data_IF_238208496609
#
_entry.id   IF_238208496609
#
_cell.length_a   1.000
_cell.length_b   1.000
_cell.length_c   1.000
_cell.angle_alpha   90.00
_cell.angle_beta   90.00
_cell.angle_gamma   90.00
#
_symmetry.space_group_name_H-M   'P 1'
#
loop_
_entity.id
_entity.type
_entity.pdbx_description
1 polymer ?
#
# COMPACT_ATOMS: atom_id res chain seq x y z
N UNK A 1 10.24 50.08 24.04
CA UNK A 1 8.89 49.41 23.89
C UNK A 1 9.66 47.68 23.75
N UNK A 2 8.71 46.93 24.61
CA UNK A 2 8.51 45.49 24.47
C UNK A 2 7.95 45.08 23.59
N UNK A 3 8.15 44.58 22.60
CA UNK A 3 7.61 43.52 21.57
C UNK A 3 6.88 42.61 22.34
N UNK A 4 6.03 42.40 22.62
CA UNK A 4 5.08 41.30 23.46
C UNK A 4 5.56 40.24 22.67
N UNK A 5 6.45 39.17 23.49
CA UNK A 5 6.52 37.40 23.08
C UNK A 5 4.83 37.04 23.09
N UNK A 6 4.81 37.48 21.22
CA UNK A 6 3.20 36.64 20.94
C UNK A 6 3.58 34.97 21.40
N UNK A 7 2.81 34.90 22.10
CA UNK A 7 2.44 33.44 22.63
C UNK A 7 3.23 32.57 21.69
N UNK A 8 4.21 32.21 21.17
CA UNK A 8 5.33 30.95 20.34
C UNK A 8 4.10 29.80 20.41
N UNK A 9 3.35 29.14 18.99
CA UNK A 9 3.08 28.10 19.24
C UNK A 9 4.07 27.05 19.30
N UNK A 10 3.82 26.52 20.40
CA UNK A 10 5.09 25.63 20.92
C UNK A 10 4.36 24.15 20.13
N UNK A 11 3.33 23.75 20.20
CA UNK A 11 2.83 22.57 19.16
C UNK A 11 3.01 22.91 17.82
N UNK A 12 2.90 23.58 17.27
CA UNK A 12 3.40 23.97 15.96
C UNK A 12 4.59 24.31 15.69
N UNK A 13 5.82 24.41 16.78
CA UNK A 13 7.39 24.93 16.62
C UNK A 13 8.50 23.41 16.26
N UNK A 14 9.12 23.79 15.27
CA UNK A 14 10.01 22.48 15.82
C UNK A 14 11.43 22.91 15.88
N UNK A 15 12.27 22.52 16.82
CA UNK A 15 13.98 22.47 16.59
C UNK A 15 14.66 22.03 15.67
N UNK A 16 15.68 22.60 14.70
CA UNK A 16 16.45 21.84 13.73
C UNK A 16 17.51 22.30 14.57
N UNK A 17 18.69 21.06 14.71
CA UNK A 17 19.42 21.08 14.88
C UNK A 17 20.53 20.21 14.24
N UNK A 18 22.31 20.17 14.42
CA UNK A 18 22.82 20.14 13.43
C UNK A 18 23.35 20.57 12.56
N UNK A 19 23.07 21.71 12.13
CA UNK A 19 23.17 23.02 11.11
C UNK A 19 24.88 22.73 10.76
N UNK A 20 25.04 22.85 9.67
CA UNK A 20 26.61 23.27 9.14
C UNK A 20 26.49 25.04 9.64
N UNK A 21 27.82 25.16 10.42
CA UNK A 21 27.96 27.21 10.26
C UNK A 21 27.79 27.78 8.99
N UNK A 22 27.74 27.37 7.94
CA UNK A 22 27.17 28.47 6.89
C UNK A 22 25.65 28.51 6.08
N UNK A 23 24.83 27.88 7.35
CA UNK A 23 23.46 27.79 7.27
C UNK A 23 22.88 29.28 7.93
N UNK A 24 22.40 29.70 6.76
CA UNK A 24 21.45 31.03 6.86
C UNK A 24 20.06 30.96 7.63
N UNK A 25 19.73 31.67 8.06
CA UNK A 25 18.20 31.99 8.35
C UNK A 25 16.82 31.74 7.31
N UNK A 26 17.56 32.56 6.03
CA UNK A 26 16.49 32.37 4.60
C UNK A 26 16.69 30.96 4.04
N UNK A 27 18.10 30.25 4.11
CA UNK A 27 18.51 29.33 3.59
C UNK A 27 17.51 27.90 4.47
N UNK A 28 16.96 28.39 5.96
CA UNK A 28 16.40 27.16 6.68
C UNK A 28 15.13 27.58 6.36
N UNK A 29 14.63 28.95 6.66
CA UNK A 29 13.09 29.21 5.83
C UNK A 29 13.27 28.73 4.66
N UNK A 30 13.74 28.73 3.38
CA UNK A 30 13.52 27.75 2.08
C UNK A 30 13.18 26.46 1.93
N UNK A 31 13.94 26.07 3.14
CA UNK A 31 13.86 24.28 2.91
C UNK A 31 12.88 23.85 3.99
N UNK A 32 11.94 25.00 5.02
CA UNK A 32 11.27 24.72 5.56
C UNK A 32 9.46 24.41 5.56
N UNK A 33 9.92 25.94 4.34
CA UNK A 33 8.27 25.86 3.23
C UNK A 33 8.55 24.29 2.71
N UNK A 34 9.29 23.94 2.47
CA UNK A 34 8.77 21.98 1.49
C UNK A 34 7.90 21.20 1.83
N UNK A 35 7.59 21.86 3.52
CA UNK A 35 6.94 21.03 4.89
C UNK A 35 5.13 21.75 4.72
N UNK A 36 5.39 23.02 4.70
CA UNK A 36 4.39 24.33 4.87
C UNK A 36 4.35 25.19 5.21
N UNK A 37 3.56 26.12 5.30
CA UNK A 37 3.60 27.62 6.09
C UNK A 37 4.75 28.01 6.78
N UNK A 38 5.50 28.27 6.88
CA UNK A 38 6.02 28.59 7.65
C UNK A 38 5.63 30.59 8.61
N UNK A 39 6.05 30.53 9.44
CA UNK A 39 5.52 31.92 10.52
C UNK A 39 6.37 32.77 10.52
N UNK A 40 7.97 31.85 11.35
CA UNK A 40 8.88 32.18 11.71
C UNK A 40 10.00 31.58 11.90
N UNK A 41 11.10 31.87 11.78
CA UNK A 41 12.65 31.09 11.72
C UNK A 41 13.41 31.85 12.83
N UNK A 42 13.79 31.43 13.88
CA UNK A 42 14.66 31.58 14.88
C UNK A 42 15.87 31.15 15.29
N UNK A 43 17.07 31.80 14.11
CA UNK A 43 17.87 30.95 14.98
C UNK A 43 19.25 31.40 15.78
N UNK A 44 19.71 31.27 17.18
CA UNK A 44 19.92 31.95 18.43
C UNK A 44 21.60 31.79 17.32
N UNK A 45 22.07 33.44 17.93
CA UNK A 45 23.52 33.31 17.50
C UNK A 45 23.88 33.70 19.01
N UNK A 46 25.42 33.40 19.05
CA UNK A 46 26.21 34.15 19.69
C UNK A 46 26.37 35.63 19.34
N UNK A 47 26.49 35.94 20.76
CA UNK A 47 26.50 37.97 20.72
C UNK A 47 27.41 38.51 20.47
N UNK A 48 29.03 37.65 20.24
CA UNK A 48 30.13 38.07 20.21
C UNK A 48 30.72 37.94 18.64
N UNK A 49 30.89 36.49 18.37
CA UNK A 49 30.81 35.96 17.38
C UNK A 49 29.96 36.24 15.90
N UNK A 50 29.10 36.01 16.28
CA UNK A 50 27.47 36.54 15.78
C UNK A 50 27.47 34.70 14.44
N UNK A 51 28.21 34.10 14.88
CA UNK A 51 27.94 32.76 14.51
C UNK A 51 26.84 32.36 15.27
N UNK A 52 25.89 31.54 14.67
CA UNK A 52 24.63 30.29 15.07
C UNK A 52 25.24 29.42 15.61
N UNK A 53 24.40 29.02 16.83
CA UNK A 53 25.05 27.84 17.24
C UNK A 53 24.52 26.44 16.86
N UNK A 54 24.18 26.16 15.30
CA UNK A 54 24.32 25.23 15.11
C UNK A 54 23.01 24.32 15.13
N UNK A 55 21.94 25.30 15.48
CA UNK A 55 20.53 25.17 15.52
C UNK A 55 19.26 26.20 15.81
N UNK A 56 18.54 25.67 15.38
CA UNK A 56 17.33 27.04 14.96
C UNK A 56 15.75 26.94 15.28
N UNK A 57 14.99 27.28 15.65
CA UNK A 57 13.11 26.89 15.77
C UNK A 57 12.61 27.45 14.73
N UNK A 58 11.37 26.51 13.98
CA UNK A 58 11.02 27.16 13.06
C UNK A 58 9.64 26.91 13.23
N UNK A 59 8.53 27.88 13.45
CA UNK A 59 7.60 27.86 13.63
C UNK A 59 5.81 28.17 12.47
N UNK A 60 5.57 26.64 12.48
CA UNK A 60 4.59 26.73 11.32
C UNK A 60 2.90 27.49 11.62
N UNK A 61 2.37 27.61 10.64
CA UNK A 61 1.31 28.29 10.65
C UNK A 61 0.35 27.08 11.34
N UNK A 62 0.58 25.77 11.51
CA UNK A 62 -0.24 24.85 11.99
C UNK A 62 0.62 23.65 12.26
N UNK A 63 -0.31 22.68 13.08
CA UNK A 63 0.52 21.83 14.48
C UNK A 63 0.88 20.87 13.18
N UNK A 64 0.24 20.34 12.30
CA UNK A 64 0.26 19.35 11.22
C UNK A 64 1.53 19.53 10.38
N UNK A 65 1.75 20.62 9.78
CA UNK A 65 2.98 20.94 9.19
C UNK A 65 4.16 20.97 10.44
N UNK A 66 4.35 21.31 11.02
CA UNK A 66 5.01 20.93 12.33
C UNK A 66 5.31 19.76 12.11
N UNK A 67 4.28 19.09 12.34
CA UNK A 67 4.78 16.90 12.73
C UNK A 67 5.17 16.97 10.98
N UNK A 68 4.77 16.88 10.19
CA UNK A 68 4.72 16.87 8.84
C UNK A 68 6.08 17.32 8.27
N UNK A 69 7.03 18.31 9.11
CA UNK A 69 8.30 18.53 8.79
C UNK A 69 8.68 17.61 9.72
N UNK A 70 8.39 17.54 10.96
CA UNK A 70 9.40 16.64 11.50
C UNK A 70 9.52 15.08 10.79
N UNK A 71 8.82 14.47 10.28
CA UNK A 71 8.38 13.02 9.90
C UNK A 71 9.31 12.89 8.41
N UNK A 72 9.75 14.29 7.37
CA UNK A 72 9.69 14.52 6.31
C UNK A 72 11.21 15.32 5.84
N UNK A 73 11.45 16.19 6.97
CA UNK A 73 12.84 16.69 6.85
C UNK A 73 13.51 16.64 7.99
N UNK A 74 13.33 15.47 8.89
CA UNK A 74 14.35 15.04 9.69
C UNK A 74 15.55 14.04 9.15
N UNK A 75 16.37 14.24 9.05
CA UNK A 75 17.95 13.67 8.90
C UNK A 75 18.21 13.78 6.88
N UNK A 76 17.57 14.52 7.18
CA UNK A 76 17.62 15.52 5.29
C UNK A 76 19.68 15.79 5.67
N UNK A 77 20.45 15.67 4.51
CA UNK A 77 21.87 16.28 4.45
C UNK A 77 21.72 17.75 3.40
N UNK A 78 22.51 18.48 4.67
CA UNK A 78 22.99 19.65 4.41
C UNK A 78 24.48 20.45 4.59
N UNK A 79 24.63 20.58 3.52
CA UNK A 79 26.61 20.96 3.71
C UNK A 79 26.89 19.89 3.79
N UNK A 80 26.82 18.39 3.86
CA UNK A 80 27.14 17.46 4.61
C UNK A 80 27.47 17.11 6.22
N UNK A 81 26.41 17.69 6.53
CA UNK A 81 25.31 17.67 7.84
C UNK A 81 23.94 17.36 7.86
N UNK A 82 23.99 16.04 8.62
CA UNK A 82 22.58 15.17 8.51
C UNK A 82 21.66 16.39 9.45
N UNK A 83 20.52 17.20 9.22
CA UNK A 83 20.04 18.24 9.63
C UNK A 83 18.73 17.38 10.70
N UNK A 84 18.63 17.45 11.95
CA UNK A 84 17.84 17.00 13.03
C UNK A 84 16.59 17.68 13.26
N UNK A 85 15.63 16.84 13.06
CA UNK A 85 14.31 17.98 13.13
C UNK A 85 13.74 17.14 14.17
N UNK A 86 12.85 18.03 15.47
CA UNK A 86 11.89 17.64 16.37
C UNK A 86 10.97 18.22 17.04
N UNK A 87 10.06 17.68 17.60
CA UNK A 87 9.46 19.07 18.19
C UNK A 87 9.25 19.68 18.83
N UNK A 88 9.83 21.23 19.23
CA UNK A 88 10.38 21.70 20.42
C UNK A 88 9.60 21.64 21.67
N UNK A 89 10.18 20.30 22.40
CA UNK A 89 9.48 20.84 24.11
C UNK A 89 10.45 21.78 24.47
N UNK A 90 9.54 22.35 25.29
CA UNK A 90 10.89 22.69 27.06
C UNK A 90 10.85 21.35 27.68
N UNK A 91 11.84 21.02 28.48
CA UNK A 91 11.75 20.04 29.15
C UNK A 91 12.07 18.45 29.00
N UNK A 92 13.36 18.56 28.02
CA UNK A 92 14.14 17.57 28.28
C UNK A 92 14.32 16.24 29.73
N UNK A 93 13.38 16.26 30.24
CA UNK A 93 13.79 15.04 31.19
C UNK A 93 13.85 13.59 30.15
N UNK A 94 15.63 13.80 30.40
CA UNK A 94 16.32 11.86 29.52
C UNK A 94 15.34 11.24 29.69
N UNK A 95 14.43 10.81 28.57
CA UNK A 95 13.74 9.54 28.50
C UNK A 95 14.78 8.18 27.92
N UNK A 96 16.32 8.52 28.92
CA UNK A 96 16.81 7.16 28.83
C UNK A 96 16.40 6.58 29.14
N UNK A 97 15.45 5.29 28.91
CA UNK A 97 14.62 4.26 29.11
C UNK A 97 15.82 2.82 29.64
N UNK A 98 16.64 3.42 29.03
CA UNK A 98 18.01 2.14 28.88
C UNK A 98 17.99 1.67 28.12
N UNK A 99 16.96 1.58 26.94
CA UNK A 99 17.07 0.70 26.04
C UNK A 99 17.62 1.02 24.60
N UNK A 100 19.11 1.16 24.67
CA UNK A 100 19.82 1.42 23.74
C UNK A 100 20.29 0.20 22.95
N UNK A 101 20.41 0.13 22.02
CA UNK A 101 20.77 -1.44 20.47
C UNK A 101 22.21 -0.66 20.30
N UNK A 102 23.11 -1.61 20.22
CA UNK A 102 24.37 -1.11 19.60
C UNK A 102 24.25 -2.35 17.99
N UNK A 103 24.24 -1.98 17.11
CA UNK A 103 24.79 -2.09 15.29
C UNK A 103 25.99 -2.26 15.46
N UNK A 104 26.52 -3.59 15.25
CA UNK A 104 27.74 -3.85 14.70
C UNK A 104 27.67 -4.42 13.22
N UNK A 105 28.98 -4.37 12.67
CA UNK A 105 29.35 -4.84 11.43
C UNK A 105 28.29 -4.08 10.03
N UNK A 106 27.90 -3.19 10.17
CA UNK A 106 27.56 -1.99 9.34
C UNK A 106 28.30 -1.61 7.94
N UNK A 107 27.58 -1.87 6.90
CA UNK A 107 27.75 -1.65 5.54
C UNK A 107 28.34 -0.12 5.76
N UNK A 108 29.57 0.13 5.06
CA UNK A 108 30.00 1.48 4.83
C UNK A 108 28.93 2.22 4.07
N UNK A 109 27.68 1.54 2.69
CA UNK A 109 26.61 2.06 2.16
C UNK A 109 26.00 2.31 3.26
N UNK A 110 25.85 2.20 4.55
CA UNK A 110 24.52 2.25 5.62
C UNK A 110 24.20 3.90 6.17
N UNK A 111 23.18 4.51 5.47
CA UNK A 111 22.69 5.81 6.54
C UNK A 111 21.96 5.61 7.76
N UNK A 112 22.32 6.49 8.55
CA UNK A 112 21.51 6.93 9.42
C UNK A 112 20.03 6.88 8.88
N UNK A 113 19.18 7.21 8.41
CA UNK A 113 17.99 7.33 7.20
C UNK A 113 17.84 5.80 7.49
N UNK A 114 18.59 5.12 6.60
CA UNK A 114 17.78 3.78 6.67
C UNK A 114 17.91 2.69 7.56
N UNK A 115 19.01 3.08 9.02
CA UNK A 115 18.80 2.71 10.27
C UNK A 115 17.29 2.95 10.77
N UNK A 116 16.96 4.66 11.17
CA UNK A 116 15.81 4.66 11.15
C UNK A 116 14.68 4.08 10.61
N UNK A 117 14.90 3.70 9.32
CA UNK A 117 13.39 3.74 8.35
C UNK A 117 13.16 1.82 9.05
N UNK A 118 14.60 1.26 9.25
CA UNK A 118 14.58 -0.29 9.16
C UNK A 118 14.21 -0.54 10.79
N UNK A 119 14.24 0.45 11.78
CA UNK A 119 14.40 0.24 13.43
C UNK A 119 13.60 0.84 13.33
N UNK A 120 12.55 1.72 13.08
CA UNK A 120 11.74 1.86 13.48
C UNK A 120 10.13 1.00 13.47
N UNK A 121 10.22 0.24 12.71
CA UNK A 121 9.53 -0.88 12.55
C UNK A 121 9.10 -1.49 13.86
N UNK A 122 10.18 -1.54 14.63
CA UNK A 122 10.04 -2.77 16.11
C UNK A 122 9.55 -1.65 17.31
N UNK A 123 9.29 -0.13 17.54
CA UNK A 123 8.90 0.79 18.30
C UNK A 123 9.41 1.77 18.03
N UNK A 124 8.93 2.79 18.75
CA UNK A 124 9.45 4.21 18.89
C UNK A 124 10.49 4.61 19.25
N UNK A 125 11.18 4.99 18.16
CA UNK A 125 13.43 5.65 18.31
C UNK A 125 13.05 7.18 19.02
N UNK A 126 13.32 6.81 20.20
CA UNK A 126 13.67 8.35 21.14
C UNK A 126 14.60 9.17 20.54
N UNK A 127 16.02 8.77 20.18
CA UNK A 127 16.78 9.37 19.52
C UNK A 127 17.20 8.79 18.17
N UNK A 128 17.83 9.89 17.45
CA UNK A 128 17.80 9.55 16.07
C UNK A 128 18.96 8.65 15.68
N UNK A 129 19.34 7.75 15.26
CA UNK A 129 20.10 6.57 15.19
C UNK A 129 21.77 7.44 14.58
N UNK A 130 22.47 6.91 15.35
CA UNK A 130 23.59 7.57 15.27
C UNK A 130 24.76 6.70 14.61
N UNK A 131 25.28 6.59 13.51
CA UNK A 131 26.34 5.78 13.24
C UNK A 131 27.80 6.71 13.63
N UNK A 132 28.55 5.75 13.82
CA UNK A 132 29.68 6.09 14.14
C UNK A 132 30.71 6.40 12.76
N UNK A 133 31.59 7.56 12.20
CA UNK A 133 32.23 7.84 11.79
C UNK A 133 33.27 8.56 12.05
N UNK A 134 34.62 8.28 11.11
CA UNK A 134 35.78 8.78 11.69
C UNK A 134 35.92 10.31 11.55
N UNK A 135 36.89 10.91 12.24
CA UNK A 135 36.39 12.42 12.49
C UNK A 135 37.30 13.13 11.12
N UNK A 136 38.49 12.52 10.64
CA UNK A 136 38.87 12.99 9.30
C UNK A 136 38.12 12.63 8.52
N UNK A 137 38.02 11.45 7.98
CA UNK A 137 37.39 10.61 6.60
C UNK A 137 35.94 10.55 6.29
N UNK A 138 35.33 11.12 7.68
CA UNK A 138 34.05 11.08 7.55
C UNK A 138 33.52 9.48 7.09
N UNK A 139 34.49 8.61 6.55
CA UNK A 139 33.80 6.97 6.67
C UNK A 139 33.42 6.04 7.86
N UNK A 140 32.24 5.74 7.64
CA UNK A 140 31.41 4.75 8.56
C UNK A 140 32.56 3.62 8.95
N UNK A 141 33.10 3.62 10.41
CA UNK A 141 33.18 2.95 10.99
C UNK A 141 32.76 1.47 11.57
N UNK A 142 31.33 1.53 10.82
CA UNK A 142 30.77 0.13 10.68
C UNK A 142 29.87 -0.52 11.79
N UNK A 143 29.25 0.97 12.71
CA UNK A 143 29.07 0.73 13.69
C UNK A 143 28.30 1.81 13.97
N UNK A 144 26.78 1.59 14.69
CA UNK A 144 25.54 2.67 15.10
C UNK A 144 24.92 2.38 16.31
N UNK A 145 24.10 3.02 16.37
CA UNK A 145 23.26 3.10 18.40
C UNK A 145 22.02 2.84 17.81
N UNK A 146 20.66 2.82 17.78
CA UNK A 146 19.43 3.06 17.98
C UNK A 146 19.03 3.12 19.42
N UNK A 147 18.30 4.25 20.02
CA UNK A 147 17.45 4.03 21.01
C UNK A 147 16.08 3.86 21.44
N UNK A 148 15.04 3.02 21.88
CA UNK A 148 13.99 2.79 21.46
C UNK A 148 13.18 3.27 23.05
N UNK A 149 12.24 3.82 23.40
CA UNK A 149 10.62 4.03 23.96
C UNK A 149 10.87 2.83 24.82
N UNK A 150 11.17 1.57 24.58
CA UNK A 150 10.39 0.66 25.56
C UNK A 150 12.00 -0.95 25.42
N UNK A 151 11.70 -1.60 26.56
CA UNK A 151 13.00 -2.29 26.55
C UNK A 151 12.44 -3.49 25.53
N UNK A 152 11.09 -3.94 25.45
CA UNK A 152 10.34 -4.70 24.52
C UNK A 152 10.70 -4.76 23.18
N UNK A 153 10.58 -3.43 22.53
CA UNK A 153 10.65 -3.18 20.96
C UNK A 153 12.12 -3.31 20.96
N UNK A 154 13.28 -3.27 21.72
CA UNK A 154 14.79 -3.51 21.76
C UNK A 154 14.74 -4.75 21.77
N UNK A 155 14.31 -5.92 22.61
CA UNK A 155 14.26 -6.60 22.07
C UNK A 155 13.92 -7.51 21.23
N UNK A 156 12.61 -7.54 20.59
CA UNK A 156 12.22 -7.68 19.10
C UNK A 156 12.81 -7.37 18.13
N UNK A 157 13.49 -6.31 18.09
CA UNK A 157 14.56 -6.00 17.15
C UNK A 157 15.77 -6.25 17.65
N UNK A 158 16.32 -6.92 18.63
CA UNK A 158 17.74 -8.07 18.87
C UNK A 158 17.50 -9.24 17.57
N UNK A 159 16.07 -9.40 18.22
CA UNK A 159 15.88 -11.30 18.07
C UNK A 159 15.13 -11.17 16.26
N UNK A 160 14.33 -10.36 15.95
CA UNK A 160 14.67 -10.14 14.36
C UNK A 160 15.30 -9.71 13.28
N UNK A 161 16.52 -8.82 13.66
CA UNK A 161 17.63 -8.09 13.50
C UNK A 161 19.20 -8.66 13.26
N UNK A 162 19.32 -9.25 14.64
CA UNK A 162 20.20 -10.13 14.90
C UNK A 162 21.04 -11.01 13.96
N UNK A 163 22.24 -10.98 12.87
CA UNK A 163 22.64 -11.95 12.10
C UNK A 163 21.28 -11.53 10.50
N UNK A 164 20.83 -10.54 10.40
CA UNK A 164 20.10 -10.40 9.10
C UNK A 164 21.08 -9.74 8.22
N UNK A 165 20.70 -9.45 7.23
CA UNK A 165 21.81 -8.71 6.11
C UNK A 165 21.10 -7.60 5.97
N UNK A 166 21.95 -6.12 6.27
CA UNK A 166 21.60 -4.70 5.86
C UNK A 166 22.43 -4.45 4.96
N UNK A 167 22.39 -4.19 3.27
CA UNK A 167 22.65 -4.14 2.44
C UNK A 167 23.76 -5.46 2.44
N UNK A 168 24.99 -5.39 1.86
CA UNK A 168 25.92 -6.32 1.75
C UNK A 168 26.71 -7.36 2.87
N UNK A 169 26.43 -6.79 3.91
CA UNK A 169 27.10 -7.25 5.28
C UNK A 169 25.95 -7.55 6.34
N UNK A 170 26.46 -8.78 7.38
CA UNK A 170 25.02 -9.07 7.90
C UNK A 170 25.55 -8.25 9.15
N UNK A 171 24.20 -7.99 9.78
CA UNK A 171 24.24 -6.94 11.32
C UNK A 171 24.51 -7.65 12.58
N UNK A 172 25.30 -7.34 13.54
CA UNK A 172 25.24 -7.36 15.28
C UNK A 172 24.67 -7.22 15.41
N UNK A 173 23.07 -6.84 16.19
CA UNK A 173 22.37 -6.54 16.81
C UNK A 173 22.55 -6.85 18.09
N UNK A 174 22.97 -6.40 19.41
CA UNK A 174 23.02 -6.04 20.93
C UNK A 174 22.28 -5.18 22.11
N UNK A 175 22.09 -5.26 22.99
CA UNK A 175 22.37 -3.90 24.08
C UNK A 175 23.70 -3.21 24.11
N UNK A 176 23.79 -2.12 24.06
CA UNK A 176 24.90 -1.21 24.09
C UNK A 176 25.73 -1.16 24.90
N UNK A 177 26.81 -0.80 25.45
CA UNK A 177 27.66 -0.97 26.99
C UNK A 177 26.93 0.64 27.20
N UNK A 178 26.95 0.82 28.71
CA UNK A 178 27.09 2.11 29.54
C UNK A 178 27.70 3.33 29.47
N UNK A 179 27.74 4.21 29.24
CA UNK A 179 28.74 5.50 29.01
C UNK A 179 29.59 5.40 30.29
N UNK A 180 29.00 4.70 31.63
CA UNK A 180 29.71 5.19 32.64
C UNK A 180 30.39 3.80 33.15
N UNK A 181 29.96 2.80 32.66
CA UNK A 181 30.57 1.49 33.21
C UNK A 181 31.42 0.87 32.04
N UNK A 182 32.57 0.15 32.06
CA UNK A 182 33.43 -0.29 30.80
C UNK A 182 32.99 -1.76 30.44
N UNK A 183 32.01 -2.47 31.44
CA UNK A 183 31.29 -3.71 31.17
C UNK A 183 29.76 -3.73 31.40
N UNK A 184 29.26 -2.80 32.21
CA UNK A 184 27.72 -3.68 31.85
C UNK A 184 26.97 -2.84 30.67
N UNK A 185 26.13 -4.36 30.22
CA UNK A 185 25.37 -3.40 29.36
C UNK A 185 24.03 -3.08 29.42
N UNK A 186 23.57 -2.42 28.45
CA UNK A 186 22.21 -1.96 28.73
C UNK A 186 20.72 -2.56 28.86
N UNK A 187 19.78 -2.80 29.19
CA UNK A 187 18.55 -3.70 29.11
C UNK A 187 18.51 -5.32 30.86
N UNK A 188 19.60 -4.63 31.70
CA UNK A 188 19.44 -5.52 33.21
C UNK A 188 18.30 -5.41 33.51
N UNK A 189 17.79 -6.44 34.21
CA UNK A 189 16.60 -6.55 35.03
C UNK A 189 15.95 -5.33 36.25
N UNK A 190 17.11 -4.88 36.34
CA UNK A 190 17.21 -3.90 37.53
C UNK A 190 16.37 -2.51 36.08
N UNK A 191 16.77 -2.32 35.59
CA UNK A 191 16.48 -1.19 34.46
C UNK A 191 14.86 -1.32 33.91
N UNK A 192 14.82 -2.44 33.50
CA UNK A 192 13.50 -3.08 33.06
C UNK A 192 12.83 -2.95 33.95
N UNK A 193 12.45 -2.87 35.17
CA UNK A 193 11.62 -2.62 36.79
C UNK A 193 11.36 -1.05 36.80
N UNK A 194 12.62 -0.51 36.81
CA UNK A 194 12.60 1.16 36.48
C UNK A 194 11.68 1.82 35.76
N UNK A 195 11.46 0.76 34.53
CA UNK A 195 11.03 1.57 33.62
C UNK A 195 9.76 1.44 33.34
N UNK A 196 9.56 -0.10 34.13
CA UNK A 196 7.66 -0.12 34.14
C UNK A 196 6.91 0.85 35.43
N UNK A 197 7.93 1.37 36.25
CA UNK A 197 7.13 1.78 37.30
C UNK A 197 7.10 3.51 36.80
N UNK A 198 7.41 4.11 35.82
CA UNK A 198 6.82 5.21 35.01
C UNK A 198 6.52 5.64 34.19
N UNK A 199 4.95 5.15 34.20
CA UNK A 199 4.00 4.78 32.39
C UNK A 199 3.93 6.21 31.72
N UNK A 200 3.99 7.31 32.42
CA UNK A 200 3.99 8.46 31.89
C UNK A 200 4.90 9.11 30.81
N UNK A 201 5.52 8.09 29.98
CA UNK A 201 6.75 8.49 29.34
C UNK A 201 6.37 7.44 28.02
N UNK A 202 5.24 7.42 27.75
CA UNK A 202 5.00 5.83 26.86
C UNK A 202 4.32 6.94 25.73
N UNK A 203 4.34 6.94 24.67
CA UNK A 203 3.44 7.78 23.57
C UNK A 203 2.11 7.42 23.40
N UNK A 204 1.12 7.72 22.83
CA UNK A 204 0.00 7.17 22.75
C UNK A 204 -0.27 5.76 22.28
N UNK A 205 0.78 5.51 21.10
CA UNK A 205 0.58 4.55 20.57
C UNK A 205 1.47 3.31 21.15
N UNK A 206 1.58 3.22 22.53
CA UNK A 206 1.82 2.40 23.19
C UNK A 206 0.82 2.07 24.17
N UNK A 207 -0.35 3.02 24.94
CA UNK A 207 -1.36 3.14 25.73
C UNK A 207 -2.53 2.17 24.78
N UNK A 208 -2.56 2.49 23.29
CA UNK A 208 -3.54 1.93 22.91
C UNK A 208 -3.42 0.41 22.38
N UNK A 209 -2.00 0.05 22.08
CA UNK A 209 -1.69 -0.90 22.47
C UNK A 209 -1.60 -1.70 23.91
N UNK A 210 -1.74 -1.08 25.19
CA UNK A 210 -1.79 -1.62 26.44
C UNK A 210 -3.34 -2.10 27.39
N UNK A 211 -4.20 -1.05 26.51
CA UNK A 211 -5.84 -1.28 26.76
C UNK A 211 -6.21 -1.70 25.93
N UNK A 212 -5.76 -2.67 25.01
CA UNK A 212 -5.82 -3.75 23.85
C UNK A 212 -5.53 -5.25 24.49
N UNK A 213 -4.42 -5.23 25.13
CA UNK A 213 -3.68 -6.30 25.78
C UNK A 213 -4.42 -7.52 26.73
N UNK A 214 -5.48 -6.28 27.74
CA UNK A 214 -5.44 -6.54 29.10
C UNK A 214 -7.24 -7.02 29.38
N UNK A 215 -8.16 -7.03 28.10
CA UNK A 215 -9.57 -7.15 28.30
C UNK A 215 -10.04 -8.29 27.12
N UNK A 216 -10.23 -9.45 27.63
CA UNK A 216 -11.12 -10.64 26.29
C UNK A 216 -10.38 -10.56 24.87
N UNK A 217 -9.86 -11.69 24.56
CA UNK A 217 -9.87 -12.67 23.40
C UNK A 217 -10.63 -12.03 22.31
N UNK A 218 -10.58 -10.72 21.79
CA UNK A 218 -10.21 -10.72 20.36
C UNK A 218 -9.10 -10.60 19.90
N UNK A 219 -8.98 -11.27 18.34
CA UNK A 219 -7.34 -10.99 18.01
C UNK A 219 -7.09 -9.76 17.50
N UNK A 220 -5.91 -9.01 18.18
CA UNK A 220 -5.22 -8.00 17.75
C UNK A 220 -4.67 -7.80 16.20
N UNK A 221 -5.44 -7.94 14.93
CA UNK A 221 -5.15 -7.84 13.60
C UNK A 221 -3.52 -7.39 13.41
N UNK A 222 -2.35 -7.99 13.40
CA UNK A 222 -1.44 -7.41 12.95
C UNK A 222 -2.00 -7.01 11.66
N UNK A 223 -0.36 -6.07 11.43
CA UNK A 223 -0.34 -5.43 10.36
C UNK A 223 -0.22 -6.12 8.96
N UNK A 224 -1.06 -6.15 8.19
CA UNK A 224 -1.53 -7.85 6.74
C UNK A 224 -0.46 -7.43 6.12
N UNK A 225 0.80 -8.18 6.13
CA UNK A 225 1.99 -8.36 4.65
C UNK A 225 1.18 -8.96 4.05
N UNK A 226 1.11 -8.39 2.84
CA UNK A 226 0.73 -9.38 1.73
C UNK A 226 1.89 -9.52 0.88
N UNK A 227 2.24 -10.86 0.54
CA UNK A 227 3.21 -11.56 -0.20
C UNK A 227 2.90 -11.21 -1.64
N UNK A 228 4.12 -9.99 -2.35
CA UNK A 228 3.82 -10.17 -3.77
C UNK A 228 4.77 -11.40 -4.28
N UNK A 229 4.52 -12.63 -4.59
CA UNK A 229 5.18 -13.67 -5.38
C UNK A 229 4.63 -13.15 -7.13
N UNK A 230 5.87 -13.37 -7.53
CA UNK A 230 5.62 -13.52 -9.56
C UNK A 230 5.67 -15.03 -9.69
N UNK A 231 4.45 -15.38 -10.23
CA UNK A 231 4.52 -16.54 -10.22
C UNK A 231 5.34 -17.16 -11.61
N UNK A 232 5.86 -17.94 -11.61
CA UNK A 232 6.78 -18.62 -12.83
C UNK A 232 5.91 -19.50 -13.57
N UNK A 233 5.74 -19.39 -14.55
CA UNK A 233 4.78 -20.50 -15.04
C UNK A 233 6.13 -20.89 -15.66
N UNK A 234 6.43 -22.35 -15.52
CA UNK A 234 7.42 -23.18 -16.10
C UNK A 234 7.88 -22.80 -17.71
N UNK A 235 9.54 -22.96 -17.49
CA UNK A 235 10.34 -22.46 -18.47
C UNK A 235 9.89 -23.22 -19.71
N UNK A 236 10.01 -21.74 -20.93
CA UNK A 236 10.31 -22.13 -22.22
C UNK A 236 8.90 -22.28 -23.24
N UNK A 237 8.96 -21.50 -23.71
CA UNK A 237 8.10 -21.61 -24.86
C UNK A 237 6.64 -22.02 -24.85
N UNK A 238 5.50 -22.20 -23.91
CA UNK A 238 4.38 -22.84 -23.73
C UNK A 238 3.50 -22.00 -24.51
N UNK A 239 3.36 -22.99 -26.25
CA UNK A 239 2.43 -21.90 -26.65
C UNK A 239 0.93 -22.41 -26.65
N UNK A 240 0.61 -22.58 -25.32
CA UNK A 240 -0.41 -22.34 -24.54
C UNK A 240 -0.87 -20.94 -23.53
N UNK A 241 0.64 -20.03 -22.99
CA UNK A 241 0.37 -18.92 -22.67
C UNK A 241 -0.28 -17.75 -23.45
N UNK A 242 -1.28 -17.20 -22.94
CA UNK A 242 -2.12 -16.24 -23.63
C UNK A 242 -0.78 -14.95 -23.87
N UNK A 243 -0.89 -14.76 -25.34
CA UNK A 243 -0.33 -12.93 -25.69
C UNK A 243 -0.35 -12.04 -24.52
N UNK A 244 0.48 -11.10 -24.80
CA UNK A 244 0.59 -9.79 -24.28
C UNK A 244 -0.53 -9.15 -24.33
N UNK A 245 -1.57 -8.77 -23.39
CA UNK A 245 -2.83 -7.78 -23.75
C UNK A 245 -3.29 -6.92 -22.49
N UNK A 246 -3.82 -6.05 -23.00
CA UNK A 246 -4.47 -5.16 -21.46
C UNK A 246 -5.87 -5.16 -21.74
N UNK A 247 -6.76 -4.90 -21.08
CA UNK A 247 -8.30 -4.65 -20.96
C UNK A 247 -8.60 -5.77 -21.02
N UNK A 248 -7.99 -7.12 -20.76
CA UNK A 248 -8.69 -8.38 -20.76
C UNK A 248 -9.67 -8.93 -19.13
N UNK A 249 -10.53 -9.51 -19.18
CA UNK A 249 -10.96 -9.71 -18.13
C UNK A 249 -10.28 -11.44 -17.39
N UNK A 250 -9.74 -10.98 -15.76
CA UNK A 250 -9.91 -12.65 -14.79
C UNK A 250 -11.07 -12.50 -14.22
N UNK A 251 -11.60 -13.43 -14.56
CA UNK A 251 -12.47 -13.85 -13.60
C UNK A 251 -12.38 -15.56 -12.76
N UNK A 252 -12.40 -15.44 -11.08
CA UNK A 252 -12.70 -16.19 -10.34
C UNK A 252 -14.15 -17.33 -10.90
N UNK A 253 -14.40 -18.68 -10.66
CA UNK A 253 -15.30 -19.07 -10.35
C UNK A 253 -14.92 -20.38 -8.75
N UNK A 254 -15.76 -19.85 -8.02
CA UNK A 254 -15.15 -19.44 -6.46
C UNK A 254 -15.50 -21.34 -6.08
N UNK A 255 -16.42 -21.94 -6.60
CA UNK A 255 -15.87 -23.33 -6.37
C UNK A 255 -14.67 -24.35 -7.21
N UNK A 256 -14.28 -23.75 -7.70
CA UNK A 256 -13.13 -24.82 -8.72
C UNK A 256 -11.92 -24.04 -8.36
N UNK A 257 -11.87 -22.43 -7.96
CA UNK A 257 -10.50 -22.25 -7.82
C UNK A 257 -9.53 -22.14 -9.52
N UNK A 258 -10.69 -22.26 -10.26
CA UNK A 258 -10.02 -22.07 -11.85
C UNK A 258 -10.39 -20.29 -12.00
N UNK A 259 -9.42 -19.64 -12.70
CA UNK A 259 -9.82 -18.41 -13.26
C UNK A 259 -9.29 -17.85 -14.93
N UNK A 260 -10.36 -17.70 -15.75
CA UNK A 260 -11.01 -17.50 -16.89
C UNK A 260 -10.45 -16.16 -17.03
N UNK A 261 -9.31 -16.16 -18.33
CA UNK A 261 -8.54 -14.94 -19.01
C UNK A 261 -9.54 -14.90 -19.81
N UNK A 262 -10.76 -13.52 -20.55
CA UNK A 262 -11.33 -13.31 -21.63
C UNK A 262 -10.75 -11.83 -22.20
N UNK A 263 -10.37 -12.35 -23.67
CA UNK A 263 -10.41 -11.08 -24.47
C UNK A 263 -8.98 -10.23 -24.04
N UNK A 264 -9.39 -8.87 -24.33
CA UNK A 264 -8.43 -7.89 -24.08
C UNK A 264 -7.70 -7.63 -25.54
N UNK A 265 -6.59 -6.44 -25.39
CA UNK A 265 -6.26 -6.23 -26.53
C UNK A 265 -4.62 -5.97 -26.58
N UNK A 266 -3.84 -6.28 -27.66
CA UNK A 266 -2.61 -6.01 -27.76
C UNK A 266 -2.17 -4.44 -28.12
N UNK A 267 -0.85 -4.06 -28.12
CA UNK A 267 -0.51 -2.58 -28.83
C UNK A 267 -0.66 -2.64 -30.15
N UNK A 268 -0.59 -3.48 -30.53
CA UNK A 268 -0.79 -3.41 -32.23
C UNK A 268 -2.08 -3.31 -32.67
N UNK A 269 -3.02 -3.29 -31.23
CA UNK A 269 -4.06 -3.02 -32.01
C UNK A 269 -5.28 -4.12 -32.47
N UNK A 270 -4.79 -5.56 -32.18
CA UNK A 270 -5.60 -6.27 -32.47
C UNK A 270 -6.16 -6.98 -31.02
N UNK A 271 -7.58 -6.81 -30.95
CA UNK A 271 -8.15 -7.35 -30.10
C UNK A 271 -8.24 -8.89 -30.36
N UNK A 272 -8.64 -9.58 -28.42
CA UNK A 272 -8.56 -10.85 -28.84
C UNK A 272 -10.38 -11.21 -28.34
N UNK A 273 -10.42 -12.13 -28.87
CA UNK A 273 -12.37 -12.68 -28.49
C UNK A 273 -11.76 -14.12 -28.07
N UNK A 274 -10.43 -14.94 -27.61
CA UNK A 274 -10.34 -15.99 -27.01
C UNK A 274 -10.66 -16.35 -25.41
N UNK A 275 -11.05 -17.19 -24.75
CA UNK A 275 -10.77 -17.78 -23.31
C UNK A 275 -9.75 -18.36 -23.30
N UNK A 276 -8.64 -18.18 -21.98
CA UNK A 276 -8.17 -19.06 -21.28
C UNK A 276 -8.46 -19.70 -19.94
N UNK A 277 -8.37 -20.80 -19.72
CA UNK A 277 -8.35 -21.01 -17.96
C UNK A 277 -6.71 -21.35 -17.38
N UNK A 278 -6.44 -20.80 -16.24
CA UNK A 278 -5.57 -20.93 -15.23
C UNK A 278 -6.45 -21.89 -14.25
N UNK A 279 -5.06 -22.80 -13.94
CA UNK A 279 -5.12 -23.88 -13.21
C UNK A 279 -4.54 -23.28 -12.15
N UNK A 280 -4.83 -22.55 -10.95
CA UNK A 280 -4.28 -21.94 -9.18
C UNK A 280 -3.65 -23.07 -8.76
N UNK A 281 -3.62 -24.50 -9.03
CA UNK A 281 -3.31 -26.06 -8.06
C UNK A 281 -2.04 -25.64 -9.06
N UNK A 282 -1.64 -25.95 -10.03
CA UNK A 282 -1.02 -27.00 -11.65
C UNK A 282 -0.02 -25.48 -11.58
N UNK A 283 -0.56 -24.21 -11.55
CA UNK A 283 -0.37 -23.28 -12.14
C UNK A 283 -0.20 -23.05 -13.90
N UNK A 284 -0.73 -23.89 -14.48
CA UNK A 284 -1.11 -24.27 -15.88
C UNK A 284 -1.71 -23.23 -16.82
N UNK A 285 -1.42 -22.46 -17.53
CA UNK A 285 -2.48 -21.80 -18.48
C UNK A 285 -2.84 -23.24 -19.73
N UNK A 286 -4.50 -22.89 -19.91
CA UNK A 286 -4.68 -24.18 -21.39
C UNK A 286 -5.72 -23.00 -21.94
N UNK A 287 -5.75 -22.93 -23.56
CA UNK A 287 -6.59 -22.27 -24.09
C UNK A 287 -7.66 -23.00 -24.18
N UNK A 288 -8.99 -22.43 -23.86
CA UNK A 288 -9.97 -23.12 -24.24
C UNK A 288 -10.61 -22.72 -25.82
N UNK A 289 -11.29 -23.91 -26.04
CA UNK A 289 -12.03 -23.73 -27.56
C UNK A 289 -13.25 -24.02 -27.23
N UNK A 290 -14.19 -22.88 -27.36
CA UNK A 290 -15.37 -23.66 -26.85
C UNK A 290 -16.74 -24.48 -27.81
N UNK A 291 -17.17 -25.81 -27.12
CA UNK A 291 -17.74 -26.28 -27.73
C UNK A 291 -18.92 -26.07 -28.31
N UNK A 292 -19.36 -24.25 -28.09
CA UNK A 292 -20.42 -24.14 -29.07
C UNK A 292 -20.70 -22.53 -28.56
N UNK A 293 -20.79 -21.68 -29.90
CA UNK A 293 -20.76 -20.33 -30.01
C UNK A 293 -19.58 -19.36 -29.80
N UNK A 294 -19.67 -18.10 -30.15
CA UNK A 294 -18.38 -17.25 -29.71
C UNK A 294 -18.23 -16.02 -29.23
N UNK A 295 -16.95 -15.68 -28.82
CA UNK A 295 -17.47 -14.33 -28.21
C UNK A 295 -16.56 -13.21 -29.15
N UNK A 296 -16.96 -12.08 -29.21
CA UNK A 296 -16.10 -10.89 -30.46
C UNK A 296 -15.17 -10.54 -29.69
N UNK A 297 -13.93 -10.59 -30.52
CA UNK A 297 -13.09 -9.70 -30.38
C UNK A 297 -13.04 -8.34 -29.76
N UNK A 298 -12.39 -8.19 -28.44
CA UNK A 298 -12.72 -6.75 -27.63
C UNK A 298 -12.14 -6.71 -26.27
N UNK A 299 -11.53 -5.27 -26.06
CA UNK A 299 -11.12 -4.84 -24.95
C UNK A 299 -11.79 -3.94 -24.09
N UNK A 300 -11.55 -3.39 -22.32
CA UNK A 300 -12.16 -3.01 -21.51
C UNK A 300 -13.26 -3.46 -21.39
N UNK A 301 -13.97 -4.76 -21.38
CA UNK A 301 -14.95 -5.58 -21.18
C UNK A 301 -14.92 -5.66 -19.75
N UNK A 302 -16.36 -5.62 -18.75
CA UNK A 302 -16.57 -6.16 -17.91
C UNK A 302 -16.90 -7.50 -17.81
N UNK A 303 -16.56 -8.05 -16.48
CA UNK A 303 -17.16 -9.57 -16.53
C UNK A 303 -17.05 -10.44 -15.12
N UNK A 304 -17.80 -10.83 -14.97
CA UNK A 304 -18.49 -11.09 -13.60
C UNK A 304 -19.13 -12.44 -13.16
N UNK A 305 -18.19 -13.64 -12.61
CA UNK A 305 -18.98 -15.04 -12.45
C UNK A 305 -20.00 -15.00 -11.02
N UNK A 306 -21.15 -15.80 -11.76
CA UNK A 306 -22.33 -15.78 -10.83
C UNK A 306 -22.60 -17.63 -10.95
N UNK A 307 -22.32 -18.48 -10.19
CA UNK A 307 -22.43 -20.22 -9.93
C UNK A 307 -21.14 -20.42 -11.01
N UNK A 308 -22.09 -21.34 -11.71
CA UNK A 308 -20.93 -21.47 -13.39
C UNK A 308 -20.70 -20.74 -14.03
N UNK A 309 -21.42 -19.71 -14.38
CA UNK A 309 -21.24 -19.05 -15.40
C UNK A 309 -20.72 -17.54 -15.13
N UNK A 310 -19.84 -17.20 -16.19
CA UNK A 310 -19.46 -15.95 -16.57
C UNK A 310 -20.27 -14.70 -17.19
N UNK A 311 -20.54 -13.73 -16.90
CA UNK A 311 -21.19 -12.82 -17.63
C UNK A 311 -20.04 -11.77 -17.99
N UNK A 312 -20.13 -11.15 -19.48
CA UNK A 312 -18.88 -10.31 -19.85
C UNK A 312 -20.04 -9.01 -20.67
N UNK A 313 -19.64 -8.03 -20.32
CA UNK A 313 -20.75 -6.88 -20.79
C UNK A 313 -19.71 -5.50 -21.33
N UNK A 314 -19.83 -5.55 -22.07
CA UNK A 314 -19.25 -3.57 -23.24
C UNK A 314 -18.29 -4.25 -23.77
N UNK A 315 -17.06 -3.29 -23.83
CA UNK A 315 -16.09 -3.33 -24.45
C UNK A 315 -16.00 -2.88 -25.95
N UNK A 316 -14.81 -2.72 -26.12
CA UNK A 316 -14.43 -2.20 -27.63
C UNK A 316 -13.24 -2.90 -28.51
N UNK A 317 -13.73 -3.89 -29.51
CA UNK A 317 -12.48 -3.62 -30.37
C UNK A 317 -12.08 -2.93 -31.10
N UNK A 318 -10.15 -2.48 -30.65
CA UNK A 318 -9.63 -1.22 -31.54
C UNK A 318 -9.66 -1.58 -33.34
N UNK A 319 -9.64 -2.89 -33.43
CA UNK A 319 -9.07 -3.06 -34.88
C UNK A 319 -10.42 -2.91 -35.85
N UNK A 320 -11.59 -2.76 -35.64
CA UNK A 320 -13.10 -2.69 -36.10
C UNK A 320 -13.44 -1.05 -35.63
N UNK A 321 -12.77 -0.54 -34.54
CA UNK A 321 -13.68 0.44 -33.92
C UNK A 321 -14.87 0.41 -33.11
N UNK A 322 -15.38 -1.18 -33.25
CA UNK A 322 -17.02 -1.28 -32.64
C UNK A 322 -16.89 -1.54 -31.01
N UNK A 323 -17.79 -0.43 -31.01
CA UNK A 323 -18.00 -0.34 -28.88
C UNK A 323 -19.25 -1.24 -29.10
N UNK A 324 -19.10 -2.55 -27.77
CA UNK A 324 -20.19 -3.26 -27.60
C UNK A 324 -21.36 -2.56 -26.67
N UNK A 325 -22.38 -3.00 -26.10
CA UNK A 325 -22.94 -3.21 -25.14
C UNK A 325 -24.02 -4.16 -25.13
N UNK A 326 -23.34 -5.07 -25.27
CA UNK A 326 -24.14 -6.79 -25.68
C UNK A 326 -24.11 -7.18 -24.72
N UNK A 327 -24.34 -8.41 -23.86
CA UNK A 327 -23.78 -9.34 -22.88
C UNK A 327 -23.78 -10.72 -23.04
N UNK A 328 -22.52 -11.39 -23.04
CA UNK A 328 -22.47 -12.66 -23.95
C UNK A 328 -22.52 -13.64 -22.15
N UNK A 329 -22.37 -14.93 -22.37
CA UNK A 329 -22.41 -15.98 -21.41
C UNK A 329 -21.70 -16.76 -21.38
N UNK A 330 -20.28 -16.84 -20.53
CA UNK A 330 -19.40 -18.12 -20.83
C UNK A 330 -20.02 -19.15 -19.93
N UNK A 331 -20.69 -20.29 -20.28
CA UNK A 331 -20.86 -21.37 -19.29
C UNK A 331 -19.65 -22.16 -19.17
N UNK A 332 -18.90 -22.34 -18.04
CA UNK A 332 -17.79 -23.38 -17.58
C UNK A 332 -17.75 -24.74 -17.53
N UNK A 333 -19.38 -24.99 -17.70
CA UNK A 333 -19.08 -26.82 -16.95
C UNK A 333 -19.39 -27.15 -18.61
N UNK A 334 -19.93 -26.40 -20.17
CA UNK A 334 -20.40 -26.85 -20.58
C UNK A 334 -19.40 -26.25 -21.73
N UNK A 335 -18.56 -25.37 -21.56
CA UNK A 335 -17.32 -24.46 -22.29
C UNK A 335 -18.09 -23.93 -23.41
N UNK A 336 -19.15 -23.67 -22.98
CA UNK A 336 -19.95 -22.88 -24.61
C UNK A 336 -20.43 -21.23 -24.02
N UNK A 337 -20.31 -20.62 -25.05
CA UNK A 337 -20.66 -19.18 -25.34
C UNK A 337 -22.39 -19.00 -26.07
N UNK A 338 -23.02 -18.15 -24.91
CA UNK A 338 -24.67 -17.46 -25.41
C UNK A 338 -24.08 -16.40 -25.52
N UNK A 339 -25.15 -15.66 -26.41
CA UNK A 339 -25.35 -13.92 -26.47
C UNK A 339 -26.72 -13.97 -25.63
N UNK A 340 -26.56 -13.08 -24.75
CA UNK A 340 -27.88 -13.59 -23.66
C UNK A 340 -29.15 -12.09 -24.75
N UNK A 341 -30.82 -12.74 -24.62
CA UNK A 341 -31.25 -12.22 -24.47
C UNK A 341 -31.66 -11.05 -23.45
N UNK A 342 -31.95 -9.40 -23.88
CA UNK A 342 -31.64 -8.13 -22.81
C UNK A 342 -33.10 -7.68 -22.86
N UNK A 343 -33.77 -7.48 -21.90
CA UNK A 343 -35.03 -6.84 -21.57
C UNK A 343 -34.83 -5.47 -20.87
N UNK A 344 -35.25 -4.33 -21.06
CA UNK A 344 -35.13 -2.85 -19.77
C UNK A 344 -34.20 -2.06 -20.74
N UNK A 345 -34.04 -0.66 -19.78
CA UNK A 345 -33.02 0.11 -20.35
C UNK A 345 -31.53 -0.34 -20.37
N UNK A 346 -31.47 -0.49 -21.72
CA UNK A 346 -29.81 -1.20 -22.23
C UNK A 346 -28.93 -0.01 -22.07
N UNK A 347 -27.64 0.32 -21.12
CA UNK A 347 -26.55 0.90 -21.28
C UNK A 347 -26.26 1.18 -22.69
N UNK A 348 -25.91 2.69 -22.84
CA UNK A 348 -25.04 2.71 -24.39
C UNK A 348 -23.77 2.50 -24.17
N UNK A 349 -23.81 1.73 -25.68
CA UNK A 349 -22.15 0.58 -26.03
C UNK A 349 -20.64 1.82 -25.18
N UNK A 350 -20.07 1.15 -24.73
CA UNK A 350 -19.19 1.36 -23.40
C UNK A 350 -17.98 0.63 -23.27
N UNK A 351 -17.04 1.13 -22.73
CA UNK A 351 -15.98 0.13 -22.36
C UNK A 351 -14.93 1.21 -21.16
N UNK A 352 -13.99 0.21 -20.37
CA UNK A 352 -13.49 0.65 -19.04
C UNK A 352 -14.50 1.11 -18.03
N UNK A 353 -15.36 0.44 -17.78
CA UNK A 353 -16.57 0.58 -16.71
C UNK A 353 -16.26 -0.54 -15.90
N UNK A 354 -16.31 -0.02 -14.53
CA UNK A 354 -16.26 -1.25 -13.08
C UNK A 354 -17.82 -2.21 -13.28
N UNK A 355 -17.83 -3.03 -13.10
CA UNK A 355 -19.06 -4.17 -12.57
C UNK A 355 -18.13 -5.15 -11.43
N UNK A 356 -19.60 -5.37 -10.57
CA UNK A 356 -19.59 -6.68 -9.70
C UNK A 356 -20.88 -7.25 -9.62
N UNK A 357 -20.73 -8.57 -9.20
CA UNK A 357 -21.74 -9.42 -9.40
C UNK A 357 -21.66 -9.31 -7.19
N UNK A 358 -23.65 -8.52 -7.23
CA UNK A 358 -24.02 -8.32 -5.65
C UNK A 358 -24.48 -9.53 -5.05
N UNK A 359 -23.95 -10.04 -4.05
CA UNK A 359 -24.24 -10.89 -2.49
C UNK A 359 -25.69 -11.08 -2.88
N UNK A 360 -26.08 -12.34 -2.37
CA UNK A 360 -27.14 -12.64 -2.52
C UNK A 360 -28.27 -12.49 -1.21
N UNK A 361 -28.13 -10.91 -0.85
CA UNK A 361 -28.92 -10.61 0.21
C UNK A 361 -30.17 -11.04 0.17
N UNK A 362 -30.27 -12.37 0.86
CA UNK A 362 -32.17 -12.80 1.42
C UNK A 362 -32.65 -13.57 0.45
N UNK A 363 -33.42 -14.78 0.93
CA UNK A 363 -34.29 -15.82 0.44
C UNK A 363 -35.60 -15.30 -0.22
N UNK A 364 -35.09 -13.78 -0.44
CA UNK A 364 -36.68 -13.47 -1.52
C UNK A 364 -36.02 -14.35 -2.85
N UNK A 365 -36.50 -15.33 -3.70
CA UNK A 365 -36.70 -15.92 -4.26
C UNK A 365 -36.69 -15.13 -5.66
N UNK A 366 -35.47 -15.15 -6.97
CA UNK A 366 -35.98 -14.25 -7.72
C UNK A 366 -34.79 -14.13 -8.98
N UNK A 367 -33.90 -13.38 -8.57
CA UNK A 367 -32.76 -12.57 -9.13
C UNK A 367 -31.35 -12.08 -9.02
N UNK A 368 -30.26 -12.70 -9.24
CA UNK A 368 -28.68 -12.28 -9.08
C UNK A 368 -28.75 -11.40 -9.88
N UNK A 369 -27.89 -10.61 -9.27
CA UNK A 369 -27.51 -8.82 -9.80
C UNK A 369 -25.94 -8.76 -10.14
N UNK A 370 -25.89 -8.43 -11.78
CA UNK A 370 -24.81 -7.51 -11.49
C UNK A 370 -24.98 -6.20 -11.53
N UNK A 371 -24.07 -5.25 -10.94
CA UNK A 371 -23.88 -3.60 -11.04
C UNK A 371 -22.77 -2.87 -11.53
N UNK A 372 -22.79 -2.45 -12.56
CA UNK A 372 -22.35 -1.51 -14.17
C UNK A 372 -22.21 -0.14 -13.29
N UNK A 373 -21.08 0.43 -13.52
CA UNK A 373 -20.95 2.14 -13.09
C UNK A 373 -19.72 2.81 -14.29
N UNK A 374 -20.43 3.71 -14.48
CA UNK A 374 -19.53 4.80 -16.00
C UNK A 374 -19.25 4.08 -16.92
N UNK A 375 -17.71 3.97 -17.25
CA UNK A 375 -17.29 3.79 -18.56
C UNK A 375 -17.00 4.69 -19.24
N UNK A 376 -16.62 4.56 -20.79
CA UNK A 376 -16.65 5.61 -21.50
C UNK A 376 -17.15 4.98 -23.34
N UNK A 377 -17.01 6.03 -24.14
CA UNK A 377 -17.39 5.36 -25.44
C UNK A 377 -16.81 6.88 -26.11
N UNK A 378 -16.13 6.37 -27.51
CA UNK A 378 -15.52 7.34 -28.20
C UNK A 378 -16.88 8.61 -28.75
N UNK A 379 -17.89 7.53 -29.10
CA UNK A 379 -19.01 8.41 -29.88
C UNK A 379 -19.87 9.35 -28.43
N UNK A 380 -19.96 8.94 -27.11
CA UNK A 380 -20.66 9.62 -26.48
C UNK A 380 -19.97 10.26 -25.32
N UNK A 381 -18.40 9.80 -24.94
CA UNK A 381 -17.63 10.35 -24.09
C UNK A 381 -17.87 9.30 -22.78
N UNK A 382 -17.07 9.78 -21.43
CA UNK A 382 -17.83 9.32 -20.10
C UNK A 382 -19.01 9.27 -19.51
N UNK A 383 -19.12 7.87 -19.04
CA UNK A 383 -20.27 7.92 -18.53
C UNK A 383 -20.11 7.94 -16.90
N UNK A 384 -21.17 8.52 -16.07
CA UNK A 384 -21.38 8.68 -14.98
C UNK A 384 -22.59 8.08 -14.09
N UNK A 385 -23.20 7.42 -15.21
CA UNK A 385 -24.76 6.67 -14.79
C UNK A 385 -24.45 4.70 -13.89
N UNK A 386 -25.28 4.65 -13.39
CA UNK A 386 -25.56 3.42 -12.82
C UNK A 386 -26.21 2.13 -12.75
N UNK A 387 -26.10 1.17 -12.95
CA UNK A 387 -26.82 0.18 -13.70
C UNK A 387 -26.96 -1.10 -12.97
N UNK A 388 -28.49 -1.77 -13.12
CA UNK A 388 -28.62 -3.08 -12.66
C UNK A 388 -28.54 -4.01 -13.66
N UNK A 389 -27.84 -5.71 -14.04
CA UNK A 389 -28.21 -6.51 -14.71
C UNK A 389 -29.23 -7.25 -13.74
N UNK A 390 -30.66 -7.85 -13.79
CA UNK A 390 -31.35 -8.92 -13.29
C UNK A 390 -31.05 -9.71 -14.28
N UNK A 391 -30.57 -10.81 -13.21
CA UNK A 391 -30.39 -12.29 -14.08
C UNK A 391 -30.95 -13.42 -12.97
N UNK A 392 -32.18 -14.01 -14.11
CA UNK A 392 -32.95 -14.91 -13.28
C UNK A 392 -32.03 -16.32 -12.82
N UNK A 393 -32.64 -17.04 -11.78
CA UNK A 393 -32.74 -18.16 -11.20
C UNK A 393 -32.47 -18.92 -12.78
N UNK A 394 -33.56 -18.97 -13.48
CA UNK A 394 -33.71 -19.91 -14.56
C UNK A 394 -32.88 -19.56 -15.49
N UNK A 395 -32.66 -20.39 -16.76
CA UNK A 395 -31.24 -20.38 -17.83
C UNK A 395 -31.95 -19.88 -18.98
N UNK A 396 -33.27 -19.82 -18.99
CA UNK A 396 -34.05 -19.71 -20.84
C UNK A 396 -34.49 -18.22 -20.27
N UNK A 397 -34.20 -17.10 -19.36
CA UNK A 397 -35.36 -16.20 -19.12
C UNK A 397 -34.19 -14.63 -19.90
N UNK A 398 -34.56 -14.00 -20.33
CA UNK A 398 -33.71 -12.95 -20.82
C UNK A 398 -33.53 -12.25 -19.35
N UNK A 399 -32.13 -11.58 -19.50
CA UNK A 399 -31.96 -10.53 -18.84
C UNK A 399 -32.19 -9.21 -18.79
N UNK A 400 -32.31 -8.47 -17.51
CA UNK A 400 -33.05 -7.21 -17.30
C UNK A 400 -32.65 -6.42 -16.89
N UNK A 401 -31.89 -5.25 -18.02
CA UNK A 401 -31.19 -4.01 -17.46
C UNK A 401 -32.28 -2.69 -16.62
N UNK A 402 -31.62 -2.44 -15.59
CA UNK A 402 -32.48 -1.19 -14.82
C UNK A 402 -31.42 -0.05 -14.70
N UNK A 403 -31.78 0.80 -14.68
CA UNK A 403 -30.81 2.23 -15.05
C UNK A 403 -31.35 2.34 -13.33
N UNK A 404 -30.07 3.12 -12.55
CA UNK A 404 -30.74 3.44 -11.05
C UNK A 404 -30.27 4.92 -11.21
N UNK A 405 -31.36 5.62 -10.59
CA UNK A 405 -31.57 6.76 -10.93
C UNK A 405 -31.58 7.32 -9.33
N UNK A 406 -30.45 8.12 -8.41
CA UNK A 406 -30.14 8.64 -6.80
C UNK A 406 -31.44 9.15 -7.17
N UNK A 407 -32.67 8.90 -5.68
CA UNK A 407 -33.47 9.92 -5.17
C UNK A 407 -32.38 11.40 -5.11
N UNK A 408 -32.87 11.88 -5.75
CA UNK A 408 -32.72 13.54 -5.60
C UNK A 408 -32.72 13.97 -3.87
N UNK A 409 -32.59 13.66 -2.89
CA UNK A 409 -32.42 14.28 -1.76
C UNK A 409 -31.59 15.19 -1.68
N UNK A 410 -31.97 16.95 -1.88
CA UNK A 410 -31.39 18.11 -1.87
C UNK A 410 -30.43 18.43 -0.67
N UNK A 411 -28.97 18.41 -1.20
CA UNK A 411 -27.66 18.95 -0.53
C UNK A 411 -26.18 18.69 -1.32
N UNK A 412 -26.63 20.06 -1.92
CA UNK A 412 -24.76 20.03 -2.57
C UNK A 412 -23.96 20.04 -1.53
N UNK A 413 -23.39 19.53 -1.14
CA UNK A 413 -21.94 19.38 0.07
C UNK A 413 -20.44 19.17 -1.72
N UNK A 414 -20.04 20.26 -1.24
CA UNK A 414 -18.96 20.72 -2.30
C UNK A 414 -17.71 19.40 -1.93
N UNK A 415 -17.44 18.61 -2.61
CA UNK A 415 -16.01 17.94 -2.75
C UNK A 415 -14.86 18.62 -2.64
N UNK A 416 -13.98 17.81 -1.65
CA UNK A 416 -12.75 18.50 -1.31
C UNK A 416 -11.87 17.28 -2.09
N UNK A 417 -10.51 18.09 -2.22
CA UNK A 417 -9.94 17.62 -3.73
C UNK A 417 -9.21 16.59 -2.82
N UNK A 418 -8.91 15.54 -4.26
CA UNK A 418 -8.48 14.44 -3.88
C UNK A 418 -6.53 14.46 -3.65
N UNK A 419 -6.20 13.64 -2.93
CA UNK A 419 -4.37 13.75 -2.87
C UNK A 419 -3.19 12.82 -4.07
N UNK A 420 -2.76 13.46 -4.01
CA UNK A 420 -1.87 12.47 -5.05
C UNK A 420 -1.48 11.29 -4.58
N UNK A 421 -1.32 10.30 -5.40
CA UNK A 421 -0.75 8.60 -5.23
C UNK A 421 0.01 8.57 -5.43
N UNK A 422 1.38 7.89 -4.60
CA UNK A 422 2.59 7.44 -5.06
C UNK A 422 2.97 6.56 -4.49
N UNK A 423 3.63 5.31 -4.70
CA UNK A 423 3.88 4.16 -4.23
C UNK A 423 2.96 3.15 -4.50
N UNK A 424 2.31 2.88 -5.59
CA UNK A 424 1.66 1.72 -6.13
C UNK A 424 2.49 2.05 -7.94
N UNK A 425 3.19 1.02 -8.51
CA UNK A 425 3.07 1.53 -9.81
C UNK A 425 1.89 1.72 -10.72
N UNK A 426 2.10 2.28 -11.63
CA UNK A 426 0.82 3.52 -11.64
C UNK A 426 0.58 2.05 -13.14
N UNK A 427 -0.59 1.65 -12.28
CA UNK A 427 -0.79 0.34 -13.59
C UNK A 427 -1.79 0.50 -14.04
N UNK A 428 -2.35 0.91 -15.72
CA UNK A 428 -3.51 0.90 -16.39
C UNK A 428 -4.05 -0.31 -16.77
N UNK A 429 -6.02 -0.12 -16.94
CA UNK A 429 -6.06 -1.32 -17.77
C UNK A 429 -5.93 -2.70 -17.36
N UNK A 430 -5.91 -2.80 -16.35
CA UNK A 430 -5.90 -4.09 -15.08
C UNK A 430 -6.78 -4.69 -15.48
N UNK A 431 -6.97 -6.30 -15.13
CA UNK A 431 -7.63 -7.01 -14.80
C UNK A 431 -7.55 -7.45 -13.66
N UNK A 432 -8.46 -7.61 -12.22
CA UNK A 432 -8.57 -8.32 -10.78
C UNK A 432 -9.73 -8.96 -10.80
N UNK A 433 -9.83 -10.34 -10.13
CA UNK A 433 -10.45 -11.07 -9.35
C UNK A 433 -9.84 -11.55 -7.83
N UNK A 434 -11.04 -11.86 -6.67
CA UNK A 434 -10.77 -12.41 -5.60
C UNK A 434 -10.90 -13.67 -6.07
N UNK A 435 -9.83 -14.27 -5.61
CA UNK A 435 -9.55 -15.67 -5.29
C UNK A 435 -9.42 -16.61 -4.02
N UNK A 436 -10.69 -17.63 -4.09
CA UNK A 436 -10.38 -18.63 -2.88
C UNK A 436 -8.89 -19.66 -3.37
N UNK A 437 -7.90 -20.05 -2.53
CA UNK A 437 -7.15 -20.32 -2.77
C UNK A 437 -7.21 -21.78 -1.59
N UNK A 438 -7.23 -23.05 -1.83
CA UNK A 438 -7.31 -23.98 -0.94
C UNK A 438 -5.85 -24.34 -0.57
N UNK A 439 -5.23 -25.24 0.77
CA UNK A 439 -3.99 -25.50 0.56
C UNK A 439 -4.07 -26.80 0.65
N UNK A 440 -2.74 -28.13 0.10
CA UNK A 440 -3.30 -29.05 0.55
C UNK A 440 -2.33 -29.49 1.72
N UNK A 441 -2.90 -29.75 2.99
CA UNK A 441 -2.58 -30.35 4.29
C UNK A 441 -3.49 -31.40 4.07
N UNK A 442 -2.89 -32.28 5.03
CA UNK A 442 -3.65 -33.63 5.57
C UNK A 442 -5.32 -33.44 6.12
N UNK A 443 -5.59 -34.55 6.21
CA UNK A 443 -6.79 -35.30 5.78
C UNK A 443 -8.07 -34.51 7.30
N UNK A 444 -7.69 -33.48 8.09
CA UNK A 444 -7.88 -33.13 9.20
C UNK A 444 -8.19 -31.72 9.33
N UNK A 445 -7.65 -30.74 8.21
CA UNK A 445 -7.71 -29.40 8.16
C UNK A 445 -7.49 -28.51 6.90
N UNK A 446 -9.14 -28.80 6.56
CA UNK A 446 -9.17 -27.89 4.97
C UNK A 446 -9.50 -26.09 5.39
N UNK A 447 -8.41 -25.41 5.27
CA UNK A 447 -8.35 -23.74 5.61
C UNK A 447 -8.12 -23.28 4.33
N UNK A 448 -9.27 -22.21 4.01
CA UNK A 448 -9.71 -21.73 2.97
C UNK A 448 -8.91 -20.40 3.02
N UNK A 449 -8.56 -19.72 2.13
CA UNK A 449 -7.96 -18.15 2.23
C UNK A 449 -8.32 -17.83 0.90
N UNK A 450 -8.33 -15.78 1.15
CA UNK A 450 -8.81 -14.86 0.31
C UNK A 450 -7.80 -14.56 -0.25
N UNK A 451 -7.38 -14.38 -1.81
CA UNK A 451 -6.43 -13.33 -2.14
C UNK A 451 -6.89 -12.99 -3.08
N UNK A 452 -6.25 -12.09 -3.79
CA UNK A 452 -6.46 -11.14 -4.79
C UNK A 452 -5.70 -11.22 -6.51
N UNK A 453 -6.39 -11.99 -7.60
CA UNK A 453 -5.44 -12.44 -8.38
C UNK A 453 -5.73 -11.40 -9.41
N UNK A 454 -4.38 -10.56 -9.58
CA UNK A 454 -3.85 -9.60 -11.10
C UNK A 454 -3.51 -10.47 -12.25
N UNK A 455 -4.06 -9.61 -13.31
CA UNK A 455 -2.83 -10.18 -14.31
C UNK A 455 -3.02 -8.75 -15.77
N UNK A 456 -1.60 -9.06 -16.02
CA UNK A 456 -1.51 -7.69 -16.91
C UNK A 456 -1.26 -6.30 -16.89
N UNK A 457 -1.73 -5.45 -17.79
CA UNK A 457 -1.80 -4.29 -17.82
C UNK A 457 -0.73 -3.73 -18.10
N UNK A 458 -0.68 -2.09 -18.43
CA UNK A 458 0.31 -1.05 -19.26
C UNK A 458 1.16 0.42 -17.77
N UNK A 459 1.86 -0.10 -17.84
CA UNK A 459 2.32 1.12 -17.05
C UNK A 459 3.03 2.04 -18.33
N UNK A 460 3.84 3.58 -18.07
CA UNK A 460 4.29 4.33 -19.12
C UNK A 460 5.52 3.61 -20.20
N UNK A 461 5.94 2.73 -19.69
CA UNK A 461 7.06 1.70 -20.10
C UNK A 461 7.01 0.81 -21.10
N UNK A 462 6.10 -0.02 -20.38
CA UNK A 462 6.05 -1.36 -20.90
C UNK A 462 4.30 -2.36 -20.32
N UNK A 463 4.44 -3.44 -21.76
CA UNK A 463 2.98 -3.88 -21.44
C UNK A 463 3.30 -5.11 -20.07
N UNK A 464 2.91 -5.56 -19.07
CA UNK A 464 2.89 -5.94 -18.60
C UNK A 464 2.50 -7.26 -18.76
N UNK A 465 3.21 -8.88 -18.53
CA UNK A 465 2.11 -10.10 -18.78
C UNK A 465 2.16 -10.90 -17.83
N UNK A 466 2.89 -10.58 -16.49
CA UNK A 466 2.36 -10.83 -14.57
C UNK A 466 1.22 -11.13 -14.90
N UNK A 467 1.42 -12.40 -14.00
CA UNK A 467 0.06 -12.99 -13.01
C UNK A 467 0.44 -12.38 -11.60
N UNK A 468 -0.09 -11.58 -11.17
CA UNK A 468 0.10 -11.31 -9.15
C UNK A 468 -0.86 -11.82 -8.74
N UNK A 469 -0.56 -12.50 -7.93
CA UNK A 469 -1.45 -13.63 -6.53
C UNK A 469 -1.28 -12.56 -5.33
N UNK A 470 -2.03 -12.16 -4.91
CA UNK A 470 -1.72 -11.35 -3.57
C UNK A 470 -2.77 -12.19 -2.49
N UNK A 471 -1.94 -13.36 -2.03
CA UNK A 471 -2.53 -14.44 -0.83
C UNK A 471 -2.67 -13.59 0.57
N UNK A 472 -3.27 -13.77 1.10
CA UNK A 472 -3.83 -13.87 2.56
C UNK A 472 -2.97 -14.90 3.61
N UNK A 473 -1.67 -15.06 3.66
CA UNK A 473 -0.84 -16.19 4.14
C UNK A 473 -0.81 -15.48 6.17
N UNK A 474 -1.05 -16.36 6.63
CA UNK A 474 -1.10 -17.10 8.14
C UNK A 474 0.26 -17.48 8.38
N UNK A 475 1.35 -16.68 9.00
CA UNK A 475 2.74 -16.82 9.39
C UNK A 475 2.11 -17.60 11.31
#
# INVERSE_FOLDING_TARGET
MSAAIEQRNQDATVYVGNLDDRVTEELLWELMLQAGSVCNVHMPRDKVTGAHQNYGFVEFRTEECAEYAVKVLNMIQLYGRVVRVKKASNDRKNLDVGANLFIGNLDPEVDEKLLYDTFSAFGGIVETPKIMRDPDTKASKGFGFVSFDSFEAADLAIECMHGQYLCNRQVVVQYAYKKDSHNERHGSEAERLLAQRNPNKLKPHTILWMLMATRQEEAVELPRVYLIEKISVDGGKSTLKPAARGGATLTQIEETGVVYLIGGANREGTSFGDIHRFDLDTRRWTLIKPSSGSFPPRSGHSAVAIGAKIYVFGGLDAASSGIYNDVHIFDTQTSSWTKAAIKGETPLPRNAHAAIALPQTDDSMGSRKMLVYGGSSPEYGAFNDLYLLHIPAGDNQPLRWEKCTPEADSKEEKQPAEPSPSEIPERFGHCGTTVEIQTPSKPAEKSRRQGFLIFGGMNAESDLNDLVLITQTRI
#
